data_IF_190131670526
#
_entry.id   IF_190131670526
#
_cell.length_a   1.000
_cell.length_b   1.000
_cell.length_c   1.000
_cell.angle_alpha   90.00
_cell.angle_beta   90.00
_cell.angle_gamma   90.00
#
_symmetry.space_group_name_H-M   'P 1'
#
loop_
_entity.id
_entity.type
_entity.pdbx_description
1 polymer ?
#
# COMPACT_ATOMS: atom_id res chain seq x y z
N UNK A 1 25.71 -7.32 -17.61
CA UNK A 1 25.25 -7.98 -16.26
C UNK A 1 25.51 -7.24 -15.09
N UNK A 2 25.02 -6.49 -14.61
CA UNK A 2 25.42 -6.22 -13.45
C UNK A 2 24.32 -6.53 -12.32
N UNK A 3 25.41 -7.50 -11.40
CA UNK A 3 24.68 -7.91 -10.33
C UNK A 3 24.14 -7.14 -9.67
N UNK A 4 23.05 -6.68 -9.47
CA UNK A 4 22.59 -5.92 -8.26
C UNK A 4 22.29 -6.62 -7.48
N UNK A 5 23.06 -6.56 -6.06
CA UNK A 5 23.05 -7.26 -4.78
C UNK A 5 21.55 -7.06 -4.52
N UNK A 6 21.20 -8.44 -4.67
CA UNK A 6 19.68 -9.00 -3.96
C UNK A 6 19.33 -8.26 -3.14
N UNK A 7 20.24 -7.55 -1.70
CA UNK A 7 20.11 -7.23 -0.46
C UNK A 7 19.24 -5.74 -0.56
N UNK A 8 19.36 -5.17 -1.59
CA UNK A 8 18.95 -3.45 -1.78
C UNK A 8 17.13 -3.51 -2.25
N UNK A 9 16.66 -2.49 -1.39
CA UNK A 9 15.46 -1.72 -1.96
C UNK A 9 15.70 -0.49 -2.76
N UNK A 10 14.82 -1.32 -4.09
CA UNK A 10 14.86 -0.32 -5.24
C UNK A 10 13.54 -0.34 -5.89
N UNK A 11 13.91 1.34 -6.28
CA UNK A 11 12.66 2.06 -6.57
C UNK A 11 12.75 1.91 -8.15
N UNK A 12 11.72 1.67 -8.95
CA UNK A 12 11.47 1.88 -10.09
C UNK A 12 10.38 3.01 -10.81
N UNK A 13 10.25 3.29 -11.36
CA UNK A 13 8.90 4.39 -12.02
C UNK A 13 8.81 3.97 -13.65
N UNK A 14 7.14 4.35 -13.57
CA UNK A 14 7.03 3.69 -15.02
C UNK A 14 5.15 4.30 -14.80
N UNK A 15 4.63 4.69 -16.24
CA UNK A 15 3.58 5.71 -16.40
C UNK A 15 2.57 5.23 -17.61
N UNK A 16 1.54 4.89 -17.22
CA UNK A 16 0.75 4.71 -18.15
C UNK A 16 -0.22 5.74 -18.49
N UNK A 17 -0.94 5.65 -19.39
CA UNK A 17 -2.20 6.63 -19.88
C UNK A 17 -2.95 6.94 -18.73
N UNK A 18 -3.45 5.98 -17.91
CA UNK A 18 -4.07 6.31 -16.72
C UNK A 18 -3.45 6.77 -14.82
N UNK A 19 -2.29 6.49 -15.25
CA UNK A 19 -1.82 5.97 -13.98
C UNK A 19 -0.10 6.75 -13.59
N UNK A 20 0.78 7.29 -13.04
CA UNK A 20 2.14 6.90 -12.64
C UNK A 20 2.13 5.94 -11.16
N UNK A 21 3.10 4.91 -11.12
CA UNK A 21 3.41 4.36 -10.34
C UNK A 21 5.06 4.02 -9.94
N UNK A 22 5.05 4.28 -9.07
CA UNK A 22 6.51 3.94 -8.03
C UNK A 22 6.42 2.12 -7.53
N UNK A 23 7.39 1.83 -7.88
CA UNK A 23 7.84 0.63 -7.54
C UNK A 23 8.41 0.07 -6.19
N UNK A 24 8.60 0.06 -5.05
CA UNK A 24 9.41 -0.23 -4.49
C UNK A 24 9.70 -1.66 -4.19
N UNK A 25 10.67 -2.52 -4.86
CA UNK A 25 11.56 -3.94 -5.31
C UNK A 25 12.25 -4.24 -3.89
N UNK A 26 11.41 -5.09 -3.52
CA UNK A 26 11.99 -5.84 -2.37
C UNK A 26 12.62 -6.87 -1.55
N UNK A 27 13.36 -7.03 -1.45
CA UNK A 27 13.87 -8.65 -1.21
C UNK A 27 13.28 -9.40 -0.39
N UNK A 28 13.20 -10.63 -1.18
CA UNK A 28 12.26 -11.66 -0.52
C UNK A 28 13.48 -12.57 0.65
N UNK A 29 14.20 -12.42 0.92
CA UNK A 29 15.09 -13.08 1.71
C UNK A 29 14.79 -12.78 3.03
N UNK A 30 14.70 -13.55 4.35
CA UNK A 30 14.79 -13.19 5.83
C UNK A 30 15.47 -12.17 6.38
N UNK A 31 16.93 -12.40 5.84
CA UNK A 31 17.84 -11.38 6.32
C UNK A 31 17.24 -9.69 5.89
N UNK A 32 16.51 -9.69 5.02
CA UNK A 32 16.41 -8.39 4.52
C UNK A 32 14.72 -7.72 5.00
N UNK A 33 14.22 -8.61 5.92
CA UNK A 33 12.98 -8.18 6.35
C UNK A 33 12.64 -6.56 6.41
N UNK A 34 14.08 -5.86 6.81
CA UNK A 34 14.15 -4.19 7.39
C UNK A 34 13.71 -4.08 6.30
N UNK A 35 14.15 -3.68 5.37
CA UNK A 35 14.39 -3.19 4.01
C UNK A 35 12.89 -3.44 3.23
N UNK A 36 12.48 -4.24 3.56
CA UNK A 36 10.74 -4.60 2.99
C UNK A 36 9.86 -3.52 3.83
N UNK A 37 10.74 -3.73 5.37
CA UNK A 37 9.35 -2.89 5.95
C UNK A 37 9.78 -1.24 5.56
N UNK A 38 10.32 -1.20 5.20
CA UNK A 38 11.11 0.58 5.12
C UNK A 38 10.37 0.37 3.53
N UNK A 39 9.72 0.03 2.30
CA UNK A 39 9.63 -0.26 1.41
C UNK A 39 7.61 -0.49 1.38
N UNK A 40 7.24 -1.44 2.62
CA UNK A 40 6.20 -1.03 2.63
C UNK A 40 5.36 0.02 3.69
N UNK A 41 6.28 0.95 3.99
CA UNK A 41 6.05 2.03 4.76
C UNK A 41 5.73 2.72 4.25
N UNK A 42 5.62 3.21 2.69
CA UNK A 42 5.42 4.17 2.08
C UNK A 42 4.29 3.53 0.66
N UNK A 43 4.09 2.47 0.75
CA UNK A 43 3.30 1.90 -0.53
C UNK A 43 1.31 1.90 -0.01
N UNK A 44 1.07 2.22 -0.68
CA UNK A 44 -0.96 2.18 -1.27
C UNK A 44 -1.25 0.72 -0.99
N UNK A 45 -0.18 -0.31 -1.43
CA UNK A 45 -0.84 -1.51 -2.19
C UNK A 45 0.81 -2.49 -2.35
N UNK A 46 0.55 -3.57 -1.51
CA UNK A 46 1.24 -4.62 -1.49
C UNK A 46 1.24 -5.57 -3.19
N UNK A 47 2.28 -6.06 -3.83
CA UNK A 47 2.01 -7.55 -4.63
C UNK A 47 3.11 -8.37 -4.09
N UNK A 48 2.28 -9.46 -3.65
CA UNK A 48 3.13 -10.58 -3.22
C UNK A 48 2.85 -11.67 -4.49
N UNK A 49 4.24 -12.09 -4.45
CA UNK A 49 4.65 -12.81 -5.22
C UNK A 49 4.84 -13.97 -5.07
N UNK A 50 4.11 -15.26 -5.20
CA UNK A 50 4.16 -16.55 -5.06
C UNK A 50 4.12 -17.31 -5.99
N UNK A 51 4.99 -18.75 -5.98
CA UNK A 51 6.00 -19.74 -6.65
C UNK A 51 4.50 -20.58 -6.69
N UNK A 52 3.45 -20.78 -7.56
CA UNK A 52 2.71 -22.23 -8.51
C UNK A 52 3.03 -23.49 -8.05
N UNK A 53 4.35 -24.10 -7.91
CA UNK A 53 4.61 -25.30 -7.83
C UNK A 53 5.19 -25.29 -6.24
N UNK A 54 5.18 -23.94 -5.20
CA UNK A 54 5.52 -24.35 -3.99
C UNK A 54 4.25 -24.03 -2.96
N UNK A 55 2.81 -23.19 -3.45
CA UNK A 55 2.25 -22.78 -2.56
C UNK A 55 2.55 -21.65 -2.02
N UNK A 56 1.84 -21.39 -0.72
CA UNK A 56 1.87 -20.91 0.42
C UNK A 56 2.55 -20.83 1.23
N UNK A 57 3.96 -20.16 1.17
CA UNK A 57 5.71 -20.67 1.81
C UNK A 57 5.01 -20.02 3.15
N UNK A 58 6.14 -19.83 4.31
CA UNK A 58 6.33 -19.34 5.82
C UNK A 58 6.96 -17.79 5.19
N UNK A 59 7.51 -17.84 4.45
CA UNK A 59 7.80 -16.30 3.84
C UNK A 59 6.83 -15.27 3.23
N UNK A 60 5.66 -15.98 2.65
CA UNK A 60 4.65 -15.52 1.79
C UNK A 60 3.44 -14.78 2.95
N UNK A 61 3.63 -16.11 4.14
CA UNK A 61 2.86 -15.35 5.56
C UNK A 61 3.56 -14.20 5.92
N UNK A 62 4.89 -14.15 6.32
CA UNK A 62 5.58 -12.98 6.95
C UNK A 62 5.57 -11.65 6.01
N UNK A 63 5.53 -12.13 4.68
CA UNK A 63 5.67 -10.65 4.25
C UNK A 63 4.05 -9.76 4.05
N UNK A 64 3.46 -10.61 4.10
CA UNK A 64 1.72 -10.79 4.22
C UNK A 64 1.33 -9.89 5.69
N UNK A 65 1.76 -10.27 6.51
CA UNK A 65 1.85 -9.48 8.04
C UNK A 65 3.01 -8.36 7.97
N UNK A 66 4.14 -8.28 7.46
CA UNK A 66 5.00 -7.24 7.63
C UNK A 66 3.97 -6.14 6.83
N UNK A 67 3.47 -6.34 5.74
CA UNK A 67 2.64 -5.12 4.95
C UNK A 67 1.37 -4.68 5.30
N UNK A 68 0.66 -5.76 6.13
CA UNK A 68 -0.63 -5.42 7.05
C UNK A 68 -0.05 -4.28 8.63
N UNK A 69 1.00 -5.04 8.50
CA UNK A 69 1.41 -4.04 10.37
C UNK A 69 1.51 -2.44 9.66
N UNK A 70 2.32 -2.30 8.32
CA UNK A 70 2.85 -1.17 7.92
C UNK A 70 1.15 -0.44 7.06
N UNK A 71 0.06 -0.91 7.77
CA UNK A 71 -0.96 -0.56 7.27
C UNK A 71 -1.41 -0.36 5.86
N UNK A 72 -0.42 -1.52 5.10
CA UNK A 72 -0.99 -1.70 3.89
C UNK A 72 -2.36 -2.21 3.96
N UNK A 73 -3.62 -1.73 3.06
CA UNK A 73 -5.05 -2.04 3.15
C UNK A 73 -5.11 -3.17 1.46
N UNK A 74 -4.38 -3.01 0.75
CA UNK A 74 -4.75 -3.25 -0.61
C UNK A 74 -3.61 -4.44 -1.04
N UNK A 75 -4.02 -5.75 -1.31
CA UNK A 75 -3.45 -6.84 -1.49
C UNK A 75 -3.63 -7.45 -3.01
N UNK A 76 -2.40 -7.55 -3.68
CA UNK A 76 -2.04 -8.22 -4.54
C UNK A 76 -1.54 -9.48 -4.69
N UNK A 77 -2.40 -10.76 -4.36
CA UNK A 77 -1.41 -11.97 -4.48
C UNK A 77 -1.54 -12.80 -6.05
N UNK A 78 -0.03 -12.48 -6.50
CA UNK A 78 0.45 -13.25 -7.97
C UNK A 78 0.63 -14.29 -7.66
N UNK A 79 -0.13 -15.35 -8.02
CA UNK A 79 0.36 -16.76 -7.90
C UNK A 79 1.14 -16.65 -9.56
N UNK A 80 2.65 -17.10 -9.49
CA UNK A 80 3.40 -16.80 -10.43
C UNK A 80 4.05 -18.13 -10.87
N UNK A 81 4.36 -18.21 -12.27
CA UNK A 81 5.18 -19.32 -12.93
C UNK A 81 4.01 -20.44 -12.92
N UNK A 82 2.45 -20.01 -13.37
CA UNK A 82 1.38 -20.89 -13.78
C UNK A 82 1.68 -22.00 -15.07
N UNK A 83 2.65 -21.26 -15.92
CA UNK A 83 3.20 -22.24 -17.03
C UNK A 83 3.64 -23.59 -17.02
N UNK A 84 4.28 -24.10 -15.54
CA UNK A 84 5.31 -24.64 -14.74
C UNK A 84 4.31 -25.67 -14.28
N UNK A 85 3.24 -25.57 -14.00
CA UNK A 85 2.08 -26.03 -13.49
C UNK A 85 0.75 -26.46 -14.92
N UNK A 86 1.32 -26.26 -15.78
CA UNK A 86 0.36 -26.35 -16.96
C UNK A 86 -0.84 -25.66 -16.63
N UNK A 87 -0.75 -24.72 -16.13
CA UNK A 87 -2.28 -23.73 -16.06
C UNK A 87 -3.41 -24.46 -15.28
N UNK A 88 -2.87 -25.04 -13.95
CA UNK A 88 -3.91 -26.07 -13.66
C UNK A 88 -4.51 -25.42 -12.79
N UNK A 89 -6.12 -25.14 -12.97
CA UNK A 89 -7.68 -24.51 -12.08
C UNK A 89 -7.21 -25.24 -10.68
N UNK A 90 -7.56 -26.71 -10.68
CA UNK A 90 -7.33 -26.98 -9.25
C UNK A 90 -6.33 -26.84 -8.66
N UNK A 91 -5.19 -26.66 -8.87
CA UNK A 91 -3.81 -25.85 -7.66
C UNK A 91 -3.91 -24.93 -7.53
N UNK A 92 -4.13 -24.23 -8.58
CA UNK A 92 -4.46 -22.72 -8.33
C UNK A 92 -5.66 -22.75 -7.12
N UNK A 93 -6.49 -22.96 -7.55
CA UNK A 93 -7.81 -23.07 -6.69
C UNK A 93 -7.76 -23.64 -4.82
N UNK A 94 -6.77 -24.13 -4.82
CA UNK A 94 -6.14 -24.62 -3.80
C UNK A 94 -5.43 -23.73 -3.21
N UNK A 95 -4.37 -22.92 -3.77
CA UNK A 95 -3.27 -21.96 -3.05
C UNK A 95 -4.59 -20.61 -2.54
N UNK A 96 -5.68 -20.78 -3.51
CA UNK A 96 -6.48 -19.26 -3.62
C UNK A 96 -7.22 -19.58 -2.04
N UNK A 97 -7.31 -20.70 -1.90
CA UNK A 97 -8.51 -20.62 -0.79
C UNK A 97 -6.87 -21.02 0.69
N UNK A 98 -5.71 -20.97 0.74
CA UNK A 98 -4.97 -20.83 1.66
C UNK A 98 -4.44 -19.56 1.44
N UNK A 99 -4.23 -18.63 0.59
CA UNK A 99 -4.43 -16.96 0.64
C UNK A 99 -5.71 -16.57 1.66
N UNK A 100 -6.86 -16.72 1.14
CA UNK A 100 -8.00 -16.10 1.62
C UNK A 100 -7.88 -16.61 3.24
N UNK A 101 -7.97 -17.87 3.29
CA UNK A 101 -7.45 -18.57 5.08
C UNK A 101 -6.49 -17.42 5.57
N UNK A 102 -5.17 -16.85 5.22
CA UNK A 102 -4.72 -16.13 5.47
C UNK A 102 -4.45 -14.70 5.90
N UNK A 103 -5.62 -14.19 4.73
CA UNK A 103 -6.20 -13.19 4.65
C UNK A 103 -7.22 -12.94 5.66
N UNK A 104 -7.88 -13.67 5.78
CA UNK A 104 -9.02 -14.18 7.01
C UNK A 104 -8.41 -13.54 8.64
N UNK A 105 -6.98 -14.50 8.74
CA UNK A 105 -6.45 -14.39 9.90
C UNK A 105 -5.65 -13.44 10.04
N UNK A 106 -5.08 -12.39 9.18
CA UNK A 106 -4.59 -11.08 9.14
C UNK A 106 -5.96 -10.33 9.46
N UNK A 107 -6.70 -10.01 8.94
CA UNK A 107 -7.81 -9.11 8.71
C UNK A 107 -7.88 -8.60 7.78
N UNK A 108 -7.38 -8.90 6.67
CA UNK A 108 -7.06 -8.23 5.21
C UNK A 108 -8.17 -7.65 4.52
N UNK A 109 -8.59 -6.26 4.31
CA UNK A 109 -9.06 -5.87 3.80
C UNK A 109 -9.81 -6.16 2.33
N UNK A 110 -8.90 -5.51 1.78
CA UNK A 110 -8.93 -5.80 0.20
C UNK A 110 -7.36 -6.59 -0.62
N UNK A 111 -8.10 -8.06 -0.82
CA UNK A 111 -7.20 -9.00 -1.25
C UNK A 111 -7.98 -9.55 -2.70
N UNK A 112 -7.14 -9.36 -3.78
CA UNK A 112 -6.98 -9.73 -5.14
C UNK A 112 -5.97 -11.09 -5.44
N UNK A 113 -6.45 -11.92 -6.02
CA UNK A 113 -5.53 -13.11 -6.14
C UNK A 113 -5.62 -13.33 -7.70
N UNK A 114 -4.79 -13.30 -8.41
CA UNK A 114 -3.93 -13.38 -9.83
C UNK A 114 -3.20 -14.00 -10.39
N UNK A 115 -3.89 -15.42 -11.25
CA UNK A 115 -2.91 -16.36 -11.86
C UNK A 115 -2.20 -15.67 -12.69
N UNK A 116 -0.76 -16.13 -12.82
CA UNK A 116 -0.36 -15.48 -13.70
C UNK A 116 1.36 -16.07 -14.35
N UNK A 117 1.71 -16.23 -15.45
CA UNK A 117 3.13 -16.72 -16.18
C UNK A 117 3.80 -15.00 -16.08
N UNK A 118 5.30 -14.82 -15.28
CA UNK A 118 5.70 -13.85 -15.70
C UNK A 118 6.74 -13.83 -16.81
N UNK A 119 6.87 -15.02 -17.00
CA UNK A 119 7.82 -15.42 -18.46
C UNK A 119 7.12 -15.49 -19.45
N UNK A 120 5.84 -15.57 -19.64
CA UNK A 120 4.99 -16.12 -20.82
C UNK A 120 4.34 -14.49 -21.14
N UNK A 121 4.52 -13.70 -20.09
CA UNK A 121 3.60 -12.30 -19.77
C UNK A 121 2.17 -12.25 -19.61
N UNK A 122 1.76 -13.83 -19.07
CA UNK A 122 0.18 -14.10 -19.05
C UNK A 122 -0.15 -13.36 -17.73
N UNK A 123 -0.84 -12.57 -18.10
CA UNK A 123 -2.45 -12.17 -16.52
C UNK A 123 -1.94 -11.07 -16.51
N UNK A 124 -0.21 -10.19 -16.43
CA UNK A 124 0.35 -9.32 -15.99
C UNK A 124 0.12 -7.99 -16.67
N UNK A 125 0.06 -7.73 -18.26
CA UNK A 125 -0.54 -6.60 -18.59
C UNK A 125 -1.69 -6.82 -20.08
N UNK A 126 -1.68 -8.37 -20.05
CA UNK A 126 -2.84 -8.38 -21.12
C UNK A 126 -3.47 -9.65 -20.34
N UNK A 127 -5.05 -9.69 -20.17
CA UNK A 127 -5.78 -10.78 -20.36
C UNK A 127 -4.89 -12.25 -21.01
N UNK A 128 -5.16 -13.24 -20.34
CA UNK A 128 -4.28 -15.02 -21.35
C UNK A 128 -5.08 -15.59 -21.61
N UNK A 129 -4.76 -16.10 -22.70
CA UNK A 129 -5.63 -17.10 -23.11
C UNK A 129 -4.76 -18.17 -22.69
N UNK A 130 -4.34 -18.47 -22.04
CA UNK A 130 -4.02 -19.76 -21.58
C UNK A 130 -4.51 -20.09 -20.46
N UNK A 131 -5.28 -18.99 -19.71
CA UNK A 131 -5.84 -19.08 -18.44
C UNK A 131 -7.70 -18.79 -18.60
N UNK A 132 -7.90 -19.69 -19.24
CA UNK A 132 -9.61 -19.17 -19.75
C UNK A 132 -10.15 -19.13 -18.95
N UNK A 133 -9.87 -20.13 -17.64
CA UNK A 133 -11.45 -20.31 -16.52
C UNK A 133 -10.95 -19.07 -15.57
N UNK A 134 -9.89 -18.27 -15.68
CA UNK A 134 -9.75 -17.10 -15.19
C UNK A 134 -10.66 -15.73 -15.42
N UNK A 135 -11.71 -15.17 -14.72
CA UNK A 135 -12.33 -14.27 -15.45
C UNK A 135 -12.24 -12.53 -15.03
N UNK A 136 -11.18 -12.71 -14.06
CA UNK A 136 -10.51 -11.43 -13.45
C UNK A 136 -9.62 -10.79 -14.49
N UNK A 137 -9.17 -9.57 -13.83
CA UNK A 137 -8.53 -8.79 -14.18
C UNK A 137 -6.95 -8.98 -14.39
N UNK A 138 -5.79 -8.64 -15.33
CA UNK A 138 -4.62 -8.47 -15.23
C UNK A 138 -4.15 -7.81 -13.88
N UNK A 139 -2.89 -8.09 -13.81
CA UNK A 139 -2.70 -7.47 -12.35
C UNK A 139 -2.20 -5.76 -13.12
N UNK A 140 -1.55 -5.10 -14.21
CA UNK A 140 -1.65 -3.83 -14.88
C UNK A 140 -3.19 -2.89 -14.77
N UNK A 141 -4.16 -3.57 -15.21
CA UNK A 141 -5.66 -3.03 -15.06
C UNK A 141 -6.12 -2.81 -13.76
N UNK A 142 -5.71 -3.74 -12.96
CA UNK A 142 -6.34 -4.42 -11.57
C UNK A 142 -5.61 -2.88 -10.53
N UNK A 143 -4.21 -2.27 -11.03
CA UNK A 143 -3.37 -1.22 -10.68
C UNK A 143 -3.81 0.27 -10.93
N UNK A 144 -4.13 0.10 -12.04
CA UNK A 144 -4.87 1.35 -13.18
C UNK A 144 -7.03 1.86 -12.26
N UNK A 145 -7.06 1.24 -12.36
CA UNK A 145 -8.51 0.85 -11.72
C UNK A 145 -8.61 0.79 -10.11
N UNK A 146 -8.01 0.47 -9.30
CA UNK A 146 -8.08 0.40 -7.72
C UNK A 146 -8.05 1.65 -7.55
N UNK A 147 -9.02 2.02 -6.43
CA UNK A 147 -8.83 3.29 -5.70
C UNK A 147 -8.28 2.86 -4.47
N UNK A 148 -7.31 3.76 -3.95
CA UNK A 148 -6.40 3.42 -2.92
C UNK A 148 -6.75 4.20 -1.97
N UNK A 149 -7.47 5.59 -2.48
CA UNK A 149 -7.88 7.14 -1.49
C UNK A 149 -9.04 7.00 -0.90
N UNK A 150 -10.16 5.70 -1.27
CA UNK A 150 -11.22 6.23 -0.93
C UNK A 150 -11.15 5.94 0.64
N UNK A 151 -10.55 5.80 1.57
CA UNK A 151 -10.02 5.98 3.40
C UNK A 151 -9.93 6.73 3.62
N UNK A 152 -8.82 7.75 3.29
CA UNK A 152 -8.59 8.70 3.56
C UNK A 152 -9.26 9.85 3.81
N UNK A 153 -10.73 9.98 3.02
CA UNK A 153 -11.53 11.03 3.45
C UNK A 153 -12.52 10.73 4.67
N UNK A 154 -12.91 9.66 5.09
CA UNK A 154 -13.70 9.02 5.53
C UNK A 154 -12.94 9.24 7.18
N UNK A 155 -11.39 9.28 7.22
CA UNK A 155 -10.72 9.63 8.57
C UNK A 155 -11.30 11.00 9.23
N UNK A 156 -11.72 11.44 10.35
CA UNK A 156 -11.43 12.58 11.19
C UNK A 156 -10.08 13.27 10.99
N UNK A 157 -9.62 14.48 10.95
CA UNK A 157 -8.72 15.06 11.17
C UNK A 157 -8.09 14.98 11.86
N UNK A 158 -6.66 14.54 11.55
CA UNK A 158 -5.42 14.14 12.02
C UNK A 158 -4.03 14.74 11.95
N UNK A 159 -3.56 15.86 12.91
CA UNK A 159 -2.24 15.84 12.44
C UNK A 159 -1.05 15.83 13.34
N UNK A 160 -0.09 14.72 13.18
CA UNK A 160 0.90 14.72 14.20
C UNK A 160 1.65 16.21 14.30
N UNK A 161 1.66 16.59 15.86
CA UNK A 161 2.29 17.66 16.25
C UNK A 161 4.17 17.84 16.09
N UNK A 162 4.73 17.47 15.03
CA UNK A 162 5.64 17.71 14.89
C UNK A 162 6.77 18.55 15.44
N UNK A 163 6.31 20.23 15.47
CA UNK A 163 6.96 21.24 16.01
C UNK A 163 5.92 21.79 16.60
N UNK A 164 6.72 22.73 17.68
CA UNK A 164 5.99 24.43 18.20
C UNK A 164 6.98 25.60 17.90
N UNK A 165 5.92 26.24 16.75
CA UNK A 165 6.45 27.22 16.63
C UNK A 165 6.25 28.73 17.63
N UNK A 166 6.90 29.55 18.20
CA UNK A 166 7.16 30.23 18.71
C UNK A 166 7.86 31.67 18.11
N UNK A 167 7.95 32.40 17.43
CA UNK A 167 8.81 33.06 16.68
C UNK A 167 9.24 34.55 17.43
N UNK A 168 7.99 34.55 18.12
CA UNK A 168 7.71 35.82 19.04
C UNK A 168 6.96 35.39 20.86
N UNK A 169 6.72 36.36 21.58
CA UNK A 169 6.12 36.09 22.62
C UNK A 169 4.49 36.05 22.47
N UNK A 170 4.06 37.05 21.15
CA UNK A 170 2.50 36.98 20.94
C UNK A 170 1.87 35.89 20.26
N UNK A 171 2.64 35.05 19.75
CA UNK A 171 2.63 33.85 18.44
C UNK A 171 2.97 32.68 19.05
N UNK A 172 1.73 31.47 18.99
CA UNK A 172 2.26 30.03 18.81
C UNK A 172 1.21 29.72 18.27
N UNK A 173 1.77 28.61 17.83
CA UNK A 173 1.34 27.44 16.63
C UNK A 173 2.19 25.89 17.11
N UNK A 174 1.28 25.21 16.61
CA UNK A 174 2.02 24.16 16.39
C UNK A 174 1.85 23.52 14.68
N UNK A 175 2.72 22.73 13.88
CA UNK A 175 3.30 22.44 13.37
C UNK A 175 3.06 20.89 12.82
N UNK A 176 3.02 20.52 11.77
CA UNK A 176 2.74 19.22 11.12
C UNK A 176 2.08 18.88 9.67
N UNK A 177 2.39 17.91 9.29
CA UNK A 177 1.74 17.68 8.03
C UNK A 177 -0.13 16.84 8.26
N UNK A 178 -0.93 17.43 7.76
CA UNK A 178 -2.60 16.80 7.86
C UNK A 178 -1.94 15.53 7.09
N UNK A 179 -2.35 14.44 8.05
CA UNK A 179 -2.09 13.08 7.92
C UNK A 179 -3.46 12.49 7.59
N UNK A 180 -4.82 12.86 7.68
CA UNK A 180 -6.15 12.41 7.57
C UNK A 180 -6.72 13.89 7.78
N UNK A 181 -8.32 13.73 6.85
CA UNK A 181 -9.31 14.69 6.99
C UNK A 181 -8.93 16.05 6.54
N UNK A 182 -9.33 16.58 6.88
CA UNK A 182 -9.69 18.54 6.58
C UNK A 182 -9.96 18.80 7.92
N UNK A 183 -9.44 20.68 7.98
CA UNK A 183 -9.55 21.17 9.64
C UNK A 183 -9.59 22.48 9.05
N UNK A 184 -11.04 23.02 9.43
CA UNK A 184 -11.55 24.47 9.21
C UNK A 184 -11.02 25.76 10.30
N UNK A 185 -10.83 26.72 9.87
CA UNK A 185 -10.78 27.89 11.59
C UNK A 185 -12.01 28.13 11.80
N UNK A 186 -11.93 27.79 13.26
CA UNK A 186 -13.05 27.41 14.74
C UNK A 186 -13.30 26.25 14.73
N UNK A 187 -12.73 25.10 13.80
CA UNK A 187 -13.10 24.12 14.32
C UNK A 187 -12.95 23.71 16.06
N UNK A 188 -13.29 22.69 16.73
CA UNK A 188 -12.61 22.40 17.69
C UNK A 188 -11.74 20.94 17.79
N UNK A 189 -10.65 20.99 18.02
CA UNK A 189 -10.23 19.74 17.77
C UNK A 189 -9.94 18.79 19.50
N UNK A 190 -9.27 17.46 19.17
CA UNK A 190 -9.00 16.74 20.42
C UNK A 190 -7.99 16.82 20.38
N UNK A 191 -7.19 17.11 21.67
CA UNK A 191 -5.92 16.89 21.80
C UNK A 191 -5.27 15.51 22.46
N UNK A 192 -4.30 14.75 22.17
CA UNK A 192 -3.70 13.62 22.36
C UNK A 192 -2.71 13.83 22.74
N UNK A 193 -2.27 13.17 23.84
CA UNK A 193 -3.10 11.95 24.84
C UNK A 193 -3.98 12.56 25.79
N UNK A 194 -3.99 13.91 26.20
CA UNK A 194 -4.62 14.20 27.12
C UNK A 194 -6.23 14.79 27.13
N UNK A 195 -6.68 14.47 25.39
CA UNK A 195 -7.87 14.25 25.54
C UNK A 195 -8.59 15.79 25.46
N UNK A 196 -7.94 16.72 26.35
CA UNK A 196 -8.47 18.00 25.98
C UNK A 196 -8.42 18.75 24.79
N UNK A 197 -9.59 19.98 24.53
CA UNK A 197 -10.41 20.62 23.63
C UNK A 197 -9.67 21.85 22.96
N UNK A 198 -9.61 21.84 22.11
CA UNK A 198 -9.12 23.88 21.68
C UNK A 198 -10.06 24.25 20.36
N UNK A 199 -9.79 25.03 20.03
CA UNK A 199 -10.33 25.40 18.98
C UNK A 199 -8.93 26.29 17.89
N UNK A 200 -9.20 25.75 16.49
CA UNK A 200 -8.74 26.23 15.80
C UNK A 200 -9.10 28.08 15.30
N UNK A 201 -7.88 28.58 16.03
CA UNK A 201 -8.13 30.26 15.56
C UNK A 201 -7.27 30.73 14.22
N UNK A 202 -6.88 30.28 13.86
CA UNK A 202 -5.63 30.31 12.54
C UNK A 202 -5.15 29.04 11.89
N UNK A 203 -5.39 29.13 10.80
CA UNK A 203 -3.86 27.87 9.82
C UNK A 203 -3.51 28.68 9.21
N UNK A 204 -1.80 28.50 9.17
CA UNK A 204 -1.07 28.96 7.70
C UNK A 204 -0.39 28.19 7.35
N UNK A 205 -0.14 28.27 6.41
CA UNK A 205 0.49 27.46 4.96
C UNK A 205 1.77 28.45 4.38
N UNK A 206 2.56 27.64 4.50
CA UNK A 206 4.01 28.63 4.18
C UNK A 206 3.76 30.29 4.24
N UNK A 207 3.43 30.81 5.69
CA UNK A 207 3.13 32.02 6.45
C UNK A 207 2.22 32.85 5.82
N UNK A 208 1.61 32.02 4.81
CA UNK A 208 0.12 32.97 4.93
C UNK A 208 -0.93 32.08 5.53
N UNK A 209 -2.07 32.53 5.70
CA UNK A 209 -3.34 32.63 6.07
C UNK A 209 -4.25 31.52 5.43
N UNK A 210 -5.05 30.57 5.49
CA UNK A 210 -6.18 29.94 5.46
C UNK A 210 -7.42 29.96 6.07
N UNK A 211 -8.51 29.63 5.37
CA UNK A 211 -9.44 29.38 6.00
C UNK A 211 -9.97 27.93 6.38
N UNK A 212 -9.11 26.99 5.73
CA UNK A 212 -9.25 25.43 5.56
C UNK A 212 -7.68 24.92 5.46
N UNK A 213 -7.50 23.58 5.89
CA UNK A 213 -6.35 22.58 4.89
C UNK A 213 -6.84 21.03 4.99
N UNK A 214 -6.60 20.94 4.46
CA UNK A 214 -6.57 19.37 3.86
C UNK A 214 -5.31 18.35 3.46
N UNK A 215 -4.94 17.05 3.86
CA UNK A 215 -4.06 16.20 3.12
C UNK A 215 -3.56 16.91 1.78
N UNK A 216 -2.29 17.30 1.71
CA UNK A 216 -1.99 17.56 0.14
C UNK A 216 -1.74 16.08 -0.40
N UNK A 217 -2.35 15.94 -1.69
CA UNK A 217 -1.98 14.61 -2.46
C UNK A 217 -0.63 14.62 -2.86
#
# INVERSE_FOLDING_TARGET
SSDVCSSDLAYRYFTTDRRSFIVADTPGHEEYTRNMAVGASFADLAIILLDATQGVLVQTRRHARICALMGIRYFVFAVNKMDLIGYDQEKFNAIQAEILQLAGELGLESVKIIPVSATEGDNVTKKSDNIPWYTGEPILTYLEEVDVTEKAKEQGFYMPVQRVCRPNHTFRGFQGQIEAGEVHVGDTLTVLPGNETASVKSILVAGKERSEEHTSE
#
